data_IF_015939615292
#
_entry.id   IF_015939615292
#
_cell.length_a   1.000
_cell.length_b   1.000
_cell.length_c   1.000
_cell.angle_alpha   90.00
_cell.angle_beta   90.00
_cell.angle_gamma   90.00
#
_symmetry.space_group_name_H-M   'P 1'
#
loop_
_entity.id
_entity.type
_entity.pdbx_description
1 polymer ?
#
# COMPACT_ATOMS: atom_id res chain seq x y z
N UNK A 1 8.45 0.27 17.22
CA UNK A 1 8.26 1.41 17.05
C UNK A 1 7.26 2.43 16.38
N UNK A 2 6.49 2.90 17.57
CA UNK A 2 5.49 3.40 17.69
C UNK A 2 4.80 4.61 18.23
N UNK A 3 5.49 5.54 17.61
CA UNK A 3 5.47 7.09 17.61
C UNK A 3 5.22 8.04 16.51
N UNK A 4 3.64 8.23 16.22
CA UNK A 4 2.71 8.58 15.38
C UNK A 4 3.47 9.74 15.07
N UNK A 5 4.16 10.60 15.75
CA UNK A 5 4.62 11.96 15.49
C UNK A 5 5.51 11.65 14.31
N UNK A 6 6.42 10.68 14.16
CA UNK A 6 7.60 10.28 13.37
C UNK A 6 6.90 9.27 12.48
N UNK A 7 5.85 9.16 12.23
CA UNK A 7 5.49 8.09 11.53
C UNK A 7 4.96 8.53 10.05
N UNK A 8 4.88 9.66 9.64
CA UNK A 8 4.72 10.37 8.43
C UNK A 8 6.26 10.61 8.05
N UNK A 9 7.01 10.92 8.48
CA UNK A 9 8.00 11.15 8.05
C UNK A 9 8.98 10.19 7.67
N UNK A 10 8.99 8.92 8.05
CA UNK A 10 9.40 7.71 8.26
C UNK A 10 8.75 6.78 6.84
N UNK A 11 7.24 7.03 6.81
CA UNK A 11 6.99 6.64 5.99
C UNK A 11 7.54 8.01 4.24
N UNK A 12 7.49 8.48 4.44
CA UNK A 12 8.15 9.70 3.43
C UNK A 12 9.38 8.85 3.04
N UNK A 13 9.95 8.64 3.84
CA UNK A 13 11.57 8.41 3.40
C UNK A 13 12.13 7.25 2.73
N UNK A 14 10.82 6.40 3.26
CA UNK A 14 10.86 4.77 2.50
C UNK A 14 10.69 5.03 0.89
N UNK A 15 10.67 4.00 0.34
CA UNK A 15 10.71 4.23 -1.58
C UNK A 15 9.56 2.82 -1.58
N UNK A 16 9.58 2.08 -1.20
CA UNK A 16 8.26 1.09 -1.27
C UNK A 16 8.32 0.67 0.41
N UNK A 17 6.82 0.49 0.56
CA UNK A 17 5.85 0.28 1.85
C UNK A 17 5.44 -1.51 1.52
N UNK A 18 5.20 -2.35 2.65
CA UNK A 18 4.58 -3.36 2.91
C UNK A 18 4.01 -3.02 3.89
N UNK A 19 2.99 -3.30 3.85
CA UNK A 19 1.91 -3.12 4.95
C UNK A 19 0.26 -4.01 4.80
N UNK A 20 -0.60 -3.83 5.65
CA UNK A 20 -1.56 -4.36 5.78
C UNK A 20 -2.75 -4.02 5.18
N UNK A 21 -3.80 -3.99 4.81
CA UNK A 21 -4.55 -3.54 4.26
C UNK A 21 -5.37 -2.65 4.91
N UNK A 22 -5.48 -1.16 5.25
CA UNK A 22 -6.08 -0.72 6.05
C UNK A 22 -5.78 0.83 6.22
N UNK A 23 -5.47 1.28 6.82
CA UNK A 23 -5.80 3.47 6.98
C UNK A 23 -4.15 3.59 6.82
N UNK A 24 -3.14 2.86 7.28
CA UNK A 24 -1.70 2.51 6.58
C UNK A 24 -1.85 2.67 4.76
N UNK A 25 -2.60 1.74 4.29
CA UNK A 25 -2.27 1.71 2.93
C UNK A 25 -3.06 3.29 2.28
N UNK A 26 -4.24 3.83 2.63
CA UNK A 26 -4.13 5.38 1.62
C UNK A 26 -3.56 6.51 2.46
N UNK A 27 -2.59 6.48 3.23
CA UNK A 27 -1.47 7.08 4.00
C UNK A 27 -0.50 6.90 2.68
N UNK A 28 -0.13 5.93 2.76
CA UNK A 28 0.83 5.42 1.46
C UNK A 28 0.27 5.91 0.35
N UNK A 29 -0.76 6.34 -0.31
CA UNK A 29 -1.14 6.38 -1.41
C UNK A 29 -1.10 8.02 -1.29
N UNK A 30 -1.19 9.00 -0.39
CA UNK A 30 -0.87 10.25 0.12
C UNK A 30 0.59 10.14 -0.61
N UNK A 31 1.13 9.51 -0.24
CA UNK A 31 2.60 9.37 -0.63
C UNK A 31 2.96 9.38 -1.74
N UNK A 32 2.27 9.02 -2.45
CA UNK A 32 2.50 8.16 -3.63
C UNK A 32 3.32 6.92 -3.50
N UNK A 33 3.65 6.22 -2.54
CA UNK A 33 4.22 5.08 -2.12
C UNK A 33 4.04 3.45 -2.90
N UNK A 34 4.77 3.06 -3.98
CA UNK A 34 4.52 1.62 -3.92
C UNK A 34 4.13 0.99 -2.83
N UNK A 35 3.37 0.15 -2.85
CA UNK A 35 3.35 -1.03 -2.04
C UNK A 35 3.05 -2.23 -2.06
N UNK A 36 3.48 -3.04 -1.05
CA UNK A 36 2.97 -4.85 -1.35
C UNK A 36 1.96 -5.10 0.07
N UNK A 37 0.96 -4.95 -0.43
CA UNK A 37 -0.17 -5.10 -0.01
C UNK A 37 -0.14 -6.71 1.03
N UNK A 38 -0.25 -6.56 2.96
CA UNK A 38 -0.20 -8.20 2.75
C UNK A 38 -1.62 -8.02 3.59
N UNK A 39 -2.72 -8.95 3.22
CA UNK A 39 -3.57 -9.34 4.03
C UNK A 39 -3.53 -10.09 5.32
N UNK A 40 -3.67 -9.75 6.52
CA UNK A 40 -3.92 -10.62 7.40
C UNK A 40 -5.18 -11.44 8.15
N UNK A 41 -6.39 -10.61 7.57
CA UNK A 41 -7.70 -11.47 7.33
C UNK A 41 -8.23 -11.29 6.32
N UNK A 42 -9.32 -11.94 6.52
CA UNK A 42 -9.82 -12.04 4.41
C UNK A 42 -10.35 -10.59 4.41
N UNK A 43 -10.80 -9.96 5.39
CA UNK A 43 -11.82 -9.30 5.03
C UNK A 43 -11.14 -7.81 4.38
N UNK A 44 -9.33 -7.83 4.99
CA UNK A 44 -8.58 -6.93 4.21
C UNK A 44 -8.30 -7.64 3.08
N UNK A 45 -8.46 -8.63 2.32
CA UNK A 45 -8.35 -8.94 1.05
C UNK A 45 -9.04 -8.03 0.05
N UNK A 46 -9.86 -7.98 0.45
CA UNK A 46 -11.24 -7.24 -0.29
C UNK A 46 -10.71 -5.34 -0.91
N UNK A 47 -9.99 -5.21 0.33
CA UNK A 47 -9.37 -3.57 0.26
C UNK A 47 -8.37 -3.69 -0.50
N UNK A 48 -7.23 -4.80 0.03
CA UNK A 48 -6.12 -4.96 -1.26
C UNK A 48 -6.24 -5.12 -2.79
N UNK A 49 -7.48 -5.88 -3.50
CA UNK A 49 -7.71 -6.13 -4.43
C UNK A 49 -8.14 -4.65 -5.16
N UNK A 50 -9.17 -4.10 -4.63
CA UNK A 50 -9.95 -2.63 -4.99
C UNK A 50 -8.58 -1.68 -5.81
N UNK A 51 -7.68 -1.55 -3.74
CA UNK A 51 -6.83 -0.91 -4.10
C UNK A 51 -5.55 -1.09 -5.00
N UNK A 52 -5.30 -2.24 -5.20
CA UNK A 52 -4.30 -2.71 -6.30
C UNK A 52 -4.91 -2.21 -7.74
N UNK A 53 -6.32 -3.13 -7.82
CA UNK A 53 -7.34 -2.67 -9.03
C UNK A 53 -6.79 -0.80 -9.55
N UNK A 54 -6.93 -0.09 -8.48
CA UNK A 54 -6.94 1.48 -8.56
C UNK A 54 -5.36 1.87 -9.19
N UNK A 55 -4.34 1.61 -7.93
CA UNK A 55 -3.08 1.83 -8.49
C UNK A 55 -2.26 1.17 -8.99
N UNK A 56 -2.28 0.18 -9.30
CA UNK A 56 -1.37 -0.92 -9.71
C UNK A 56 -0.23 -1.68 -8.73
N UNK A 57 -0.79 -1.29 -7.61
CA UNK A 57 -0.18 -1.97 -6.54
C UNK A 57 0.32 -3.36 -6.44
N UNK A 58 0.86 -4.40 -5.90
CA UNK A 58 0.97 -5.35 -5.60
C UNK A 58 0.58 -6.23 -4.17
N UNK A 59 -0.11 -6.97 -4.53
CA UNK A 59 -0.70 -7.60 -3.18
C UNK A 59 -0.36 -9.34 -3.06
N UNK A 60 -0.18 -9.80 -1.96
CA UNK A 60 -0.61 -11.19 -1.47
C UNK A 60 -1.87 -11.60 -0.74
N UNK A 61 -1.84 -12.80 -1.36
CA UNK A 61 -3.08 -13.88 -0.44
C UNK A 61 -2.81 -13.67 1.26
N UNK A 62 -4.02 -13.41 1.81
CA UNK A 62 -4.03 -13.62 3.16
C UNK A 62 -2.51 -14.49 3.47
N UNK A 63 -1.82 -13.70 4.83
CA UNK A 63 -0.48 -14.26 5.28
C UNK A 63 -0.11 -16.29 5.51
N UNK A 64 0.85 -16.51 4.77
CA UNK A 64 1.03 -17.97 4.73
C UNK A 64 2.42 -17.89 4.81
N UNK A 65 3.23 -18.27 6.09
CA UNK A 65 4.36 -18.33 6.31
C UNK A 65 5.28 -19.55 5.55
N UNK A 66 4.68 -20.52 4.43
CA UNK A 66 5.54 -20.63 3.52
C UNK A 66 5.54 -19.97 1.80
N UNK A 67 4.31 -19.62 1.57
CA UNK A 67 4.85 -18.74 0.24
C UNK A 67 4.44 -16.64 0.31
N UNK A 68 3.77 -16.71 1.26
CA UNK A 68 4.10 -15.23 1.48
C UNK A 68 5.32 -14.27 1.45
N UNK A 69 6.52 -15.02 2.24
CA UNK A 69 7.87 -14.54 2.24
C UNK A 69 8.26 -14.55 1.39
N UNK A 70 8.51 -15.53 0.25
CA UNK A 70 8.77 -15.29 -1.46
C UNK A 70 8.21 -14.31 -2.50
N UNK A 71 7.13 -14.47 -2.19
CA UNK A 71 6.29 -13.25 -2.51
C UNK A 71 6.23 -12.25 -2.49
N UNK A 72 6.54 -11.58 -1.35
CA UNK A 72 7.13 -10.21 -1.00
C UNK A 72 8.52 -9.97 -1.48
N UNK A 73 9.39 -10.78 -1.69
CA UNK A 73 10.84 -10.67 -2.15
C UNK A 73 10.28 -10.55 -3.57
N UNK A 74 9.44 -11.14 -4.41
CA UNK A 74 9.63 -10.81 -5.64
C UNK A 74 9.06 -10.12 -5.67
N UNK A 75 8.06 -9.71 -5.65
CA UNK A 75 7.18 -8.22 -5.68
C UNK A 75 8.35 -6.96 -5.71
N UNK A 76 8.92 -6.81 -4.34
CA UNK A 76 10.26 -5.92 -4.19
C UNK A 76 10.99 -5.76 -4.80
N UNK A 77 11.25 -7.21 -5.60
CA UNK A 77 12.21 -6.89 -6.75
C UNK A 77 12.03 -6.43 -8.17
N UNK A 78 10.26 -6.69 -8.28
CA UNK A 78 9.88 -5.83 -9.43
C UNK A 78 9.76 -4.74 -9.45
N UNK A 79 9.47 -3.78 -7.95
CA UNK A 79 9.27 -2.73 -7.77
C UNK A 79 10.96 -1.95 -8.26
N UNK A 80 11.98 -2.45 -7.32
CA UNK A 80 13.07 -2.35 -7.44
C UNK A 80 13.64 -2.07 -9.04
N UNK A 81 13.33 -3.22 -9.73
CA UNK A 81 13.82 -2.77 -10.94
C UNK A 81 13.05 -2.43 -11.93
N UNK A 82 11.93 -1.31 -12.07
CA UNK A 82 10.99 -1.06 -12.77
C UNK A 82 10.30 0.72 -11.98
N UNK A 83 11.08 1.54 -12.90
CA UNK A 83 11.55 2.79 -12.57
C UNK A 83 9.87 3.02 -12.98
N UNK A 84 9.31 2.87 -14.02
CA UNK A 84 8.21 3.70 -14.79
C UNK A 84 6.64 2.83 -13.88
N UNK A 85 6.91 1.72 -13.43
CA UNK A 85 5.86 1.16 -12.83
C UNK A 85 5.62 1.71 -11.24
N UNK A 86 6.67 2.15 -10.30
CA UNK A 86 6.85 2.92 -9.38
C UNK A 86 5.97 4.03 -10.18
N UNK A 87 6.79 4.74 -10.80
CA UNK A 87 6.00 6.16 -11.42
C UNK A 87 4.14 6.05 -11.74
N UNK A 88 4.27 5.05 -12.50
CA UNK A 88 2.54 4.97 -12.61
C UNK A 88 1.81 4.48 -11.45
N UNK A 89 2.55 3.78 -10.28
CA UNK A 89 2.17 3.87 -9.21
C UNK A 89 1.59 5.26 -8.07
N UNK A 90 2.57 5.59 -8.07
CA UNK A 90 2.85 7.13 -8.04
C UNK A 90 1.93 8.21 -8.29
N UNK A 91 1.49 8.08 -9.20
CA UNK A 91 0.60 8.81 -9.99
C UNK A 91 -0.78 8.77 -9.70
N UNK A 92 -1.24 7.49 -10.17
CA UNK A 92 -2.54 6.65 -9.89
C UNK A 92 -2.65 7.11 -8.12
N UNK A 93 -1.82 6.59 -7.31
CA UNK A 93 -1.81 6.78 -6.03
C UNK A 93 -2.64 8.10 -5.27
N UNK A 94 -1.91 9.11 -6.12
CA UNK A 94 -1.74 10.73 -5.41
C UNK A 94 -3.08 10.81 -6.09
N UNK A 95 -3.54 10.71 -7.49
CA UNK A 95 -4.94 10.94 -8.17
C UNK A 95 -5.87 10.51 -7.08
N UNK A 96 -6.08 9.41 -6.60
CA UNK A 96 -6.68 8.73 -5.66
C UNK A 96 -7.20 9.73 -4.45
N UNK A 97 -5.68 10.45 -3.93
CA UNK A 97 -5.71 11.31 -3.38
C UNK A 97 -6.77 13.09 -3.32
N UNK A 98 -6.58 12.74 -4.41
CA UNK A 98 -6.96 14.31 -4.96
C UNK A 98 -8.42 14.49 -5.61
N UNK A 99 -8.81 13.14 -5.69
CA UNK A 99 -10.61 13.04 -6.00
C UNK A 99 -11.22 12.89 -4.87
N UNK A 100 -10.85 13.35 -3.94
CA UNK A 100 -11.76 13.12 -2.59
C UNK A 100 -12.26 11.77 -1.80
N UNK A 101 -11.73 10.88 -2.75
CA UNK A 101 -12.24 9.86 -2.34
C UNK A 101 -11.78 9.04 -0.95
N UNK A 102 -10.36 9.49 -1.01
CA UNK A 102 -9.87 9.22 0.41
C UNK A 102 -10.03 9.31 1.45
N UNK A 103 -11.13 10.66 1.77
CA UNK A 103 -10.87 11.34 2.59
C UNK A 103 -12.61 10.31 3.53
N UNK A 104 -13.44 10.42 2.29
CA UNK A 104 -14.53 9.30 2.69
C UNK A 104 -14.13 8.16 2.62
N UNK A 105 -12.95 7.60 2.60
CA UNK A 105 -12.30 5.74 2.85
C UNK A 105 -12.04 6.04 4.28
N UNK A 106 -10.94 7.17 4.71
CA UNK A 106 -10.43 7.71 5.72
C UNK A 106 -11.61 7.48 6.61
N UNK A 107 -12.23 8.41 6.85
CA UNK A 107 -13.64 8.85 7.59
C UNK A 107 -13.47 7.16 8.40
N UNK A 108 -14.63 6.53 7.09
CA UNK A 108 -15.01 4.50 7.33
C UNK A 108 -14.38 4.29 7.87
N UNK A 109 -13.02 4.27 7.53
CA UNK A 109 -11.58 3.35 8.32
C UNK A 109 -11.50 3.83 9.97
N UNK A 110 -11.71 5.35 9.86
CA UNK A 110 -11.23 5.91 11.41
C UNK A 110 -12.47 5.92 12.08
N UNK A 111 -13.55 5.28 11.87
CA UNK A 111 -14.65 4.90 12.79
C UNK A 111 -14.74 3.86 13.62
#
# INVERSE_FOLDING_TARGET
>A
HNNPDNFFEILNQQDIVICAAGRTLYECAYFGKPVVIVPSIEHETITAIEYAGITGSFYTNIWNNTETPSKIIEFLDIYKNNFLLRRSICDASTSLVDNSGIKRILDVICQ
#
